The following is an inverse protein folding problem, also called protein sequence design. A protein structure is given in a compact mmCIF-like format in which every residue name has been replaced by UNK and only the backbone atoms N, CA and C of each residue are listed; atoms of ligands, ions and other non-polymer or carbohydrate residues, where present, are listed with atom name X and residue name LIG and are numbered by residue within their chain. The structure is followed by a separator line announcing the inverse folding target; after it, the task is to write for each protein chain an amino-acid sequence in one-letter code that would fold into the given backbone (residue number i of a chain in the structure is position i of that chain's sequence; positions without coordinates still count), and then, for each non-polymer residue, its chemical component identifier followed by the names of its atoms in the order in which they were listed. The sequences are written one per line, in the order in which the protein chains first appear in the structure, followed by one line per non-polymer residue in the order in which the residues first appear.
data_IF_152518688352
#
_entry.id   IF_152518688352
#
_cell.length_a   1.000
_cell.length_b   1.000
_cell.length_c   1.000
_cell.angle_alpha   90.00
_cell.angle_beta   90.00
_cell.angle_gamma   90.00
#
_symmetry.space_group_name_H-M   'P 1'
#
loop_
_entity.id
_entity.type
_entity.pdbx_description
1 polymer ?
#
# COMPACT_ATOMS: atom_id res chain seq x y z
N UNK A 1 11.26 -11.71 12.52
CA UNK A 1 12.46 -12.30 12.24
C UNK A 1 13.44 -11.01 12.53
N UNK A 2 13.98 -9.87 11.86
CA UNK A 2 14.79 -8.93 12.46
C UNK A 2 15.25 -9.06 13.66
N UNK A 3 14.23 -8.75 14.36
CA UNK A 3 14.86 -8.11 16.11
C UNK A 3 15.60 -9.62 17.14
N UNK A 4 15.18 -10.67 16.10
CA UNK A 4 15.86 -11.89 16.64
C UNK A 4 17.23 -12.31 15.56
N UNK A 5 16.87 -11.65 14.57
CA UNK A 5 18.25 -12.51 13.42
C UNK A 5 17.81 -13.66 13.14
N UNK A 6 16.72 -14.17 12.98
CA UNK A 6 16.30 -15.48 12.53
C UNK A 6 16.03 -15.75 11.35
N UNK A 7 15.67 -17.10 10.51
CA UNK A 7 14.92 -17.22 9.40
C UNK A 7 13.87 -17.36 9.68
N UNK A 8 13.00 -17.05 10.18
CA UNK A 8 11.82 -17.23 10.90
C UNK A 8 11.08 -16.45 11.18
N UNK A 9 9.29 -15.58 11.11
CA UNK A 9 8.71 -16.37 9.88
C UNK A 9 9.35 -15.34 8.69
N UNK A 10 9.54 -16.51 7.68
CA UNK A 10 9.95 -15.75 6.51
C UNK A 10 8.93 -15.53 5.48
N UNK A 11 8.81 -14.18 4.69
CA UNK A 11 8.06 -13.72 4.27
C UNK A 11 7.70 -14.42 2.85
N UNK A 12 8.89 -14.84 2.22
CA UNK A 12 8.60 -15.88 1.08
C UNK A 12 7.63 -17.30 1.55
N UNK A 13 8.11 -18.08 2.42
CA UNK A 13 7.20 -19.34 2.75
C UNK A 13 5.67 -18.40 2.93
N UNK A 14 5.48 -17.35 3.66
CA UNK A 14 3.92 -16.79 4.05
C UNK A 14 3.21 -16.43 3.03
N UNK A 15 3.86 -15.90 1.86
CA UNK A 15 3.32 -15.68 0.25
C UNK A 15 2.67 -16.65 -0.35
N UNK A 16 3.83 -17.70 -0.05
CA UNK A 16 3.24 -19.18 -0.72
C UNK A 16 1.97 -19.64 0.17
N UNK A 17 1.98 -19.17 1.28
CA UNK A 17 0.93 -20.21 1.67
C UNK A 17 -0.40 -19.30 1.56
N UNK A 18 -0.29 -17.98 2.07
CA UNK A 18 -1.52 -16.68 0.96
C UNK A 18 -1.91 -17.03 -0.19
N UNK A 19 -0.75 -17.25 -1.31
CA UNK A 19 -1.69 -17.54 -2.30
C UNK A 19 -2.50 -18.76 -2.43
N UNK A 20 -2.22 -19.96 -1.75
CA UNK A 20 -2.70 -21.24 -1.91
C UNK A 20 -4.08 -21.11 -0.99
N UNK A 21 -4.25 -19.85 -0.17
CA UNK A 21 -5.30 -19.89 1.21
C UNK A 21 -6.15 -18.72 -0.33
N UNK A 22 -5.70 -18.33 -1.02
CA UNK A 22 -6.56 -17.87 -2.66
C UNK A 22 -6.79 -16.16 -2.37
N UNK A 23 -5.16 -15.81 -1.78
CA UNK A 23 -4.80 -14.63 -2.10
C UNK A 23 -4.83 -13.92 -3.42
N UNK A 24 -5.27 -12.59 -4.20
CA UNK A 24 -5.04 -12.25 -5.43
C UNK A 24 -3.58 -11.81 -5.93
N UNK A 25 -2.71 -11.27 -4.26
CA UNK A 25 -2.09 -10.43 -4.95
C UNK A 25 -1.06 -10.74 -3.44
N UNK A 26 -0.03 -10.21 -3.99
CA UNK A 26 0.96 -9.78 -2.46
C UNK A 26 1.60 -8.55 -1.83
N UNK A 27 1.26 -7.81 -1.48
CA UNK A 27 1.63 -6.67 -1.13
C UNK A 27 3.05 -6.74 0.14
N UNK A 28 3.87 -5.90 -0.10
CA UNK A 28 5.26 -6.21 0.65
C UNK A 28 6.07 -4.86 0.76
N UNK A 29 6.24 -4.38 2.05
CA UNK A 29 6.87 -2.87 1.95
C UNK A 29 8.44 -2.91 2.31
N UNK A 30 8.90 -3.01 1.39
CA UNK A 30 10.71 -2.22 1.52
C UNK A 30 10.75 -0.73 2.12
N UNK A 31 11.11 -1.11 3.60
CA UNK A 31 11.88 0.03 4.08
C UNK A 31 13.02 0.54 3.81
N UNK A 32 13.35 1.66 4.08
CA UNK A 32 14.66 2.53 3.41
C UNK A 32 15.43 1.79 4.83
N UNK A 33 15.22 0.98 6.37
CA UNK A 33 15.51 0.41 7.38
C UNK A 33 15.90 -0.82 7.34
N UNK A 34 15.11 -1.43 6.36
CA UNK A 34 15.04 -3.05 6.18
C UNK A 34 14.10 -4.17 7.32
N UNK A 35 13.60 -3.41 8.01
CA UNK A 35 13.69 -3.91 9.60
C UNK A 35 12.20 -5.38 9.12
N UNK A 36 11.65 -4.87 8.27
CA UNK A 36 10.66 -6.07 8.16
C UNK A 36 10.92 -6.96 7.06
N UNK A 37 11.23 -6.48 6.14
CA UNK A 37 11.81 -7.03 4.96
C UNK A 37 13.11 -6.75 4.15
N UNK A 38 13.92 -7.15 3.70
CA UNK A 38 14.73 -7.69 3.10
C UNK A 38 15.07 -7.58 1.13
N UNK A 39 16.17 -6.66 1.00
CA UNK A 39 16.13 -6.86 -0.83
C UNK A 39 15.86 -8.55 -1.35
N UNK A 40 16.93 -9.51 -0.66
CA UNK A 40 16.49 -11.00 -1.25
C UNK A 40 15.11 -11.44 -0.87
N UNK A 41 14.55 -11.09 -0.06
CA UNK A 41 13.05 -11.57 0.41
C UNK A 41 12.46 -10.98 -0.83
N UNK A 42 12.40 -9.18 -1.30
CA UNK A 42 11.50 -8.71 -2.50
C UNK A 42 11.94 -10.11 -3.45
N UNK A 43 13.09 -10.18 -4.09
CA UNK A 43 13.59 -10.86 -5.12
C UNK A 43 13.41 -12.35 -5.39
N UNK A 44 13.07 -12.90 -4.36
CA UNK A 44 12.94 -14.33 -3.73
C UNK A 44 11.12 -14.25 -4.24
N UNK A 45 10.40 -12.88 -3.51
CA UNK A 45 9.13 -12.83 -3.78
C UNK A 45 8.74 -12.63 -5.24
N UNK A 46 9.76 -12.07 -6.23
CA UNK A 46 9.03 -12.37 -7.60
C UNK A 46 9.33 -13.12 -8.15
N UNK A 47 10.10 -14.19 -7.86
CA UNK A 47 10.52 -15.57 -8.57
C UNK A 47 9.44 -16.48 -8.00
N UNK A 48 8.90 -16.43 -7.37
CA UNK A 48 8.12 -17.19 -6.62
C UNK A 48 6.48 -16.95 -6.48
N UNK A 49 6.42 -16.00 -6.54
CA UNK A 49 4.61 -15.33 -6.22
C UNK A 49 4.27 -14.97 -8.06
N UNK A 50 3.26 -16.04 -7.70
CA UNK A 50 2.26 -15.88 -9.20
C UNK A 50 1.12 -14.90 -9.52
N UNK A 51 0.79 -14.17 -8.29
CA UNK A 51 -0.38 -13.91 -8.53
C UNK A 51 -0.10 -12.22 -9.01
N UNK A 52 0.92 -11.71 -8.26
CA UNK A 52 1.93 -10.44 -8.64
C UNK A 52 2.38 -9.75 -7.23
N UNK A 53 3.38 -9.11 -7.47
CA UNK A 53 3.62 -8.25 -6.51
C UNK A 53 3.68 -6.87 -6.19
N UNK A 54 2.87 -6.67 -5.45
CA UNK A 54 2.77 -5.31 -5.22
C UNK A 54 3.79 -4.23 -3.86
N UNK A 55 4.87 -3.76 -4.44
CA UNK A 55 5.57 -3.24 -3.77
C UNK A 55 5.27 -1.51 -3.09
N UNK A 56 5.43 -1.80 -1.71
CA UNK A 56 5.40 -0.92 -0.98
C UNK A 56 6.71 -0.30 -0.94
N UNK A 57 7.13 1.25 -1.31
CA UNK A 57 8.27 1.71 -0.89
C UNK A 57 8.09 3.11 -0.61
N UNK A 58 9.29 3.96 -0.01
CA UNK A 58 9.64 5.55 0.29
C UNK A 58 9.94 5.97 -1.16
N UNK A 59 9.66 7.38 -1.38
CA UNK A 59 10.09 8.36 -2.37
C UNK A 59 11.71 8.37 -2.85
N UNK A 60 12.35 7.25 -1.69
CA UNK A 60 13.67 7.20 -1.30
C UNK A 60 14.87 6.73 -2.50
N UNK A 61 15.87 7.28 -2.81
CA UNK A 61 16.30 6.90 -4.20
C UNK A 61 16.87 5.13 -4.07
N UNK A 62 17.17 5.21 -2.77
CA UNK A 62 18.14 3.53 -2.83
C UNK A 62 16.90 2.60 -3.08
N UNK A 63 15.52 2.61 -2.35
CA UNK A 63 14.32 1.56 -2.85
C UNK A 63 13.45 1.57 -4.10
N UNK A 64 13.80 2.95 -4.70
CA UNK A 64 13.26 3.12 -6.03
C UNK A 64 14.10 2.44 -7.16
N UNK A 65 15.49 2.69 -6.67
CA UNK A 65 16.51 1.91 -7.50
C UNK A 65 16.52 0.57 -7.67
N UNK A 66 16.19 0.04 -6.26
CA UNK A 66 15.56 -1.69 -6.29
C UNK A 66 14.61 -1.78 -6.96
N UNK A 67 13.52 -1.25 -6.76
CA UNK A 67 12.24 -1.25 -7.64
C UNK A 67 12.26 -1.16 -9.09
N UNK A 68 13.24 -0.07 -9.73
CA UNK A 68 13.66 -0.07 -10.98
C UNK A 68 13.95 -1.61 -11.49
N UNK A 69 14.82 -2.00 -10.51
CA UNK A 69 15.48 -3.17 -11.40
C UNK A 69 15.34 -4.48 -10.92
N UNK A 70 14.25 -4.50 -9.98
CA UNK A 70 13.16 -5.66 -9.50
C UNK A 70 11.76 -5.60 -10.85
N UNK A 71 11.20 -4.42 -10.91
CA UNK A 71 10.28 -4.30 -11.54
C UNK A 71 8.89 -4.99 -11.20
N UNK A 72 8.59 -4.95 -9.70
CA UNK A 72 7.21 -5.56 -9.32
C UNK A 72 5.92 -5.11 -10.62
N UNK A 73 5.17 -5.83 -10.45
CA UNK A 73 3.64 -5.64 -11.15
C UNK A 73 2.92 -4.53 -10.95
N UNK A 74 3.07 -3.93 -9.36
CA UNK A 74 2.73 -2.76 -8.79
C UNK A 74 4.07 -2.02 -7.92
N UNK A 75 4.20 -0.04 -7.87
CA UNK A 75 4.78 -0.10 -6.70
C UNK A 75 3.64 0.97 -6.11
N UNK A 76 3.73 0.98 -5.03
CA UNK A 76 3.18 2.07 -4.01
C UNK A 76 3.87 2.64 -3.12
N UNK A 77 3.83 4.21 -3.44
CA UNK A 77 4.47 4.89 -2.50
C UNK A 77 3.64 5.33 -1.75
N UNK A 78 4.45 4.75 -0.40
CA UNK A 78 4.02 5.29 1.03
C UNK A 78 5.18 6.40 2.11
N UNK A 79 4.41 6.93 2.46
CA UNK A 79 5.41 7.77 3.67
C UNK A 79 5.78 6.65 5.05
N UNK A 80 6.78 7.37 4.69
CA UNK A 80 7.97 6.42 5.72
C UNK A 80 8.63 7.09 6.98
N UNK A 81 8.50 7.60 8.56
CA UNK A 81 8.80 7.79 9.11
C UNK A 81 9.66 6.95 9.87
N UNK A 82 11.20 7.10 10.30
CA UNK A 82 11.99 6.41 10.74
C UNK A 82 11.28 5.84 12.31
N UNK A 83 10.48 6.75 13.30
CA UNK A 83 10.05 6.76 14.44
C UNK A 83 8.97 6.19 14.85
N UNK A 84 8.15 5.97 13.28
CA UNK A 84 7.33 5.50 13.23
C UNK A 84 7.28 3.72 13.43
N UNK A 85 6.10 2.91 14.23
CA UNK A 85 6.11 1.47 13.71
C UNK A 85 5.52 0.86 13.07
N UNK A 86 4.40 1.97 12.69
CA UNK A 86 3.48 1.32 11.29
C UNK A 86 3.45 2.93 10.69
N UNK A 87 2.99 2.88 9.69
CA UNK A 87 2.45 4.24 8.17
C UNK A 87 1.29 4.80 9.40
N UNK A 88 1.30 5.77 9.46
CA UNK A 88 0.20 6.35 9.89
C UNK A 88 0.15 7.83 9.37
N UNK A 89 -1.51 7.60 8.69
CA UNK A 89 -1.55 8.59 7.31
C UNK A 89 -0.87 8.59 6.07
N UNK A 90 -1.88 9.12 5.26
CA UNK A 90 -1.39 9.09 3.90
C UNK A 90 -0.21 9.75 3.61
N UNK A 91 0.41 9.68 1.96
CA UNK A 91 1.17 10.97 2.01
C UNK A 91 1.17 12.26 2.17
N UNK A 92 2.02 12.68 2.17
CA UNK A 92 1.63 14.73 2.22
C UNK A 92 2.23 15.47 0.85
N UNK A 93 0.56 15.30 0.22
CA UNK A 93 0.85 15.88 -0.91
C UNK A 93 0.57 17.59 -1.01
N UNK A 94 0.60 18.12 0.23
CA UNK A 94 0.60 19.87 0.27
C UNK A 94 1.19 20.62 -0.23
N UNK A 95 2.33 20.28 -0.22
CA UNK A 95 3.27 21.19 -0.29
C UNK A 95 4.37 20.88 -2.18
N UNK A 96 4.78 22.01 -2.31
CA UNK A 96 5.00 21.82 -3.62
C UNK A 96 6.01 20.80 -4.01
N UNK A 97 6.90 21.09 -2.74
CA UNK A 97 8.48 19.93 -2.47
C UNK A 97 7.85 18.91 -2.33
N UNK A 98 6.86 18.65 -1.91
CA UNK A 98 6.42 17.09 -1.53
C UNK A 98 5.96 16.31 -3.10
N UNK A 99 5.12 17.43 -3.47
CA UNK A 99 4.77 16.91 -4.82
C UNK A 99 5.98 17.00 -5.77
N UNK A 100 6.63 17.39 -6.25
CA UNK A 100 7.79 17.38 -6.90
C UNK A 100 8.60 16.03 -6.29
N UNK A 101 8.94 15.76 -5.08
CA UNK A 101 9.33 14.54 -4.67
C UNK A 101 8.74 13.19 -5.15
N UNK A 102 7.37 13.25 -4.82
CA UNK A 102 6.49 12.15 -5.28
C UNK A 102 6.22 12.29 -7.03
N UNK A 103 6.31 13.05 -7.42
CA UNK A 103 6.28 13.35 -9.21
C UNK A 103 7.83 12.53 -9.66
N UNK A 104 8.31 13.14 -9.11
CA UNK A 104 10.26 12.42 -9.69
C UNK A 104 10.20 11.01 -9.09
N UNK A 105 9.21 10.48 -8.54
CA UNK A 105 9.50 9.12 -7.94
C UNK A 105 9.03 8.21 -8.88
N UNK A 106 7.68 8.66 -9.24
CA UNK A 106 6.33 8.16 -9.84
C UNK A 106 6.89 8.18 -11.45
N UNK A 107 7.48 9.38 -11.88
CA UNK A 107 8.04 9.20 -13.53
C UNK A 107 9.42 7.95 -13.39
N UNK A 108 9.93 8.20 -12.59
CA UNK A 108 11.37 6.68 -12.59
C UNK A 108 10.46 5.56 -12.35
N UNK A 109 9.54 5.41 -11.92
CA UNK A 109 8.46 4.07 -11.65
C UNK A 109 8.45 3.55 -13.30
N UNK A 110 7.34 4.82 -13.77
CA UNK A 110 6.62 4.49 -15.05
C UNK A 110 7.56 4.45 -15.92
N UNK A 111 8.90 4.58 -16.22
CA UNK A 111 10.33 4.72 -16.86
C UNK A 111 10.46 3.76 -16.98
N UNK A 112 10.42 2.82 -15.90
CA UNK A 112 10.58 1.39 -15.65
C UNK A 112 9.64 0.56 -16.04
N UNK A 113 8.68 0.79 -16.46
CA UNK A 113 7.20 0.00 -17.05
C UNK A 113 6.31 -0.53 -16.00
N UNK A 114 6.41 0.10 -14.32
CA UNK A 114 5.88 -0.27 -13.17
C UNK A 114 4.35 0.42 -12.97
N UNK A 115 3.56 -0.38 -12.92
CA UNK A 115 2.68 0.29 -12.70
C UNK A 115 2.41 1.04 -11.37
N UNK A 116 1.75 2.04 -11.11
CA UNK A 116 2.48 3.11 -9.97
C UNK A 116 0.99 3.09 -9.35
N UNK A 117 0.94 3.10 -8.03
CA UNK A 117 0.16 3.64 -6.63
C UNK A 117 0.49 4.59 -5.89
N UNK A 118 -0.53 5.68 -5.20
CA UNK A 118 -0.04 6.39 -3.66
C UNK A 118 -1.51 6.14 -2.68
N UNK A 119 -0.72 5.74 -1.56
CA UNK A 119 -1.63 5.49 -0.35
C UNK A 119 -1.54 6.95 0.22
N UNK A 120 -2.50 7.42 -0.21
CA UNK A 120 -2.88 8.55 0.15
C UNK A 120 -4.37 8.90 1.68
N UNK A 121 -4.85 9.84 2.36
CA UNK A 121 -5.61 10.15 2.85
C UNK A 121 -6.79 10.38 2.35
N UNK A 122 -8.53 9.33 2.42
CA UNK A 122 -9.60 9.59 1.81
C UNK A 122 -10.23 11.03 1.73
N UNK A 123 -8.79 12.23 0.76
CA UNK A 123 -9.75 13.31 0.72
C UNK A 123 -9.39 14.09 -0.62
N UNK A 124 -10.53 14.28 -1.08
CA UNK A 124 -10.66 15.13 -2.52
C UNK A 124 -9.44 16.17 -2.87
N UNK A 125 -8.49 16.21 -2.34
CA UNK A 125 -7.67 17.03 -2.31
C UNK A 125 -6.15 16.30 -2.88
N UNK A 126 -6.08 14.73 -1.95
CA UNK A 126 -5.00 14.20 -2.27
C UNK A 126 -5.08 13.38 -3.42
N UNK A 127 -6.82 12.91 -4.35
CA UNK A 127 -7.04 12.35 -5.05
C UNK A 127 -6.76 13.29 -5.84
N UNK A 128 -7.28 14.29 -6.51
CA UNK A 128 -6.99 15.63 -7.50
C UNK A 128 -5.26 15.53 -7.65
N UNK A 129 -4.65 15.72 -6.25
CA UNK A 129 -2.94 15.49 -6.74
C UNK A 129 -2.66 14.59 -7.26
N UNK A 130 -3.09 13.04 -6.80
CA UNK A 130 -2.73 11.86 -7.16
C UNK A 130 -2.91 11.71 -8.86
N UNK A 131 -4.24 12.28 -9.07
CA UNK A 131 -4.44 12.10 -11.08
C UNK A 131 -3.20 13.28 -11.55
N UNK A 132 -3.04 14.83 -11.05
CA UNK A 132 -2.40 15.65 -11.59
C UNK A 132 -0.95 14.89 -11.64
N UNK A 133 -0.10 14.28 -10.40
CA UNK A 133 1.22 13.47 -10.60
C UNK A 133 0.81 12.13 -11.29
N UNK A 134 -0.33 11.74 -12.05
CA UNK A 134 -0.31 10.87 -13.23
C UNK A 134 -0.06 9.52 -12.46
N UNK A 135 -0.39 9.23 -11.38
CA UNK A 135 -0.94 7.68 -10.94
C UNK A 135 -1.60 7.20 -11.49
N UNK A 136 -1.27 5.62 -11.43
CA UNK A 136 -2.09 4.51 -12.12
C UNK A 136 -3.19 4.48 -10.76
N UNK A 137 -3.08 4.18 -10.31
CA UNK A 137 -4.41 4.03 -8.66
C UNK A 137 -3.96 4.74 -7.28
N UNK A 138 -4.42 4.65 -6.52
CA UNK A 138 -4.38 5.40 -5.16
C UNK A 138 -4.57 3.59 -3.99
N UNK A 139 -4.40 3.82 -3.11
CA UNK A 139 -4.55 3.32 -2.15
C UNK A 139 -5.41 3.94 -1.41
N UNK A 140 -6.65 3.79 -0.60
CA UNK A 140 -7.20 4.52 0.89
C UNK A 140 -6.63 3.98 1.93
N UNK A 141 -6.54 5.42 2.40
CA UNK A 141 -5.89 4.74 4.25
C UNK A 141 -6.94 4.72 4.85
N UNK A 142 -7.34 3.68 5.74
CA UNK A 142 -8.18 3.07 6.51
C UNK A 142 -8.31 3.15 7.69
N UNK A 143 -6.97 3.53 8.31
CA UNK A 143 -6.60 3.63 9.94
C UNK A 143 -7.35 4.69 10.32
N UNK A 144 -8.21 5.72 10.08
CA UNK A 144 -9.31 6.07 10.75
C UNK A 144 -10.92 5.62 10.84
N UNK A 145 -11.13 5.07 9.69
CA UNK A 145 -12.00 3.98 9.88
C UNK A 145 -12.05 3.38 11.40
N UNK A 146 -10.87 2.11 10.97
CA UNK A 146 -10.65 0.92 11.79
C UNK A 146 -10.43 1.31 13.35
N UNK A 147 -9.93 2.44 13.45
CA UNK A 147 -9.58 2.99 14.70
C UNK A 147 -11.10 3.84 15.09
N UNK A 148 -11.66 4.40 14.41
CA UNK A 148 -13.64 4.88 14.60
C UNK A 148 -14.32 3.85 15.63
N UNK A 149 -15.38 4.34 16.14
CA UNK A 149 -16.44 3.42 16.71
C UNK A 149 -17.99 4.54 16.43
N UNK A 150 -19.00 3.40 16.60
CA UNK A 150 -20.15 3.92 16.56
C UNK A 150 -20.08 5.42 15.39
N UNK A 151 -21.06 6.21 16.14
CA UNK A 151 -21.41 7.25 14.85
C UNK A 151 -19.71 8.02 13.85
N UNK A 152 -18.55 7.56 14.31
CA UNK A 152 -17.72 8.07 13.98
C UNK A 152 -17.17 7.27 13.13
N UNK A 153 -17.28 6.22 13.16
CA UNK A 153 -17.08 4.99 12.41
C UNK A 153 -18.19 5.44 10.96
N UNK A 154 -18.91 5.39 11.24
CA UNK A 154 -20.07 5.81 9.94
C UNK A 154 -19.85 6.88 9.11
N UNK A 155 -18.99 7.94 9.43
CA UNK A 155 -18.81 9.06 8.86
C UNK A 155 -17.42 8.67 8.24
N UNK A 156 -16.97 7.55 8.90
CA UNK A 156 -15.29 7.66 8.12
C UNK A 156 -15.81 6.50 6.55
N UNK A 157 -16.46 5.79 7.30
CA UNK A 157 -17.33 4.95 5.84
C UNK A 157 -17.80 5.61 4.62
N UNK A 158 -18.54 7.25 5.18
CA UNK A 158 -19.19 7.80 4.29
C UNK A 158 -17.80 8.70 3.46
N UNK A 159 -17.03 9.05 4.52
CA UNK A 159 -15.62 9.87 3.83
C UNK A 159 -15.00 8.65 2.80
N UNK A 160 -14.43 7.41 3.04
CA UNK A 160 -14.33 6.23 2.01
C UNK A 160 -15.24 6.31 1.05
N UNK A 161 -16.11 5.96 0.81
CA UNK A 161 -17.10 6.27 0.34
C UNK A 161 -17.27 6.98 -1.29
N UNK A 162 -16.99 8.55 -0.31
CA UNK A 162 -17.02 9.62 -1.41
C UNK A 162 -15.88 9.85 -2.33
N UNK A 163 -14.44 9.52 -1.07
CA UNK A 163 -13.35 9.28 -1.99
C UNK A 163 -13.09 7.96 -3.06
N UNK A 164 -13.74 6.91 -2.88
CA UNK A 164 -13.94 6.05 -3.83
C UNK A 164 -14.44 6.46 -4.68
N UNK A 165 -15.78 6.95 -4.89
CA UNK A 165 -16.50 7.55 -5.52
C UNK A 165 -15.67 8.53 -6.84
N UNK A 166 -14.93 9.30 -6.22
CA UNK A 166 -14.44 10.66 -6.74
C UNK A 166 -13.24 9.53 -7.50
N UNK A 167 -12.27 9.06 -7.02
CA UNK A 167 -10.83 8.44 -7.53
C UNK A 167 -11.40 7.89 -8.96
N UNK A 168 -12.50 6.86 -9.22
CA UNK A 168 -12.73 5.88 -9.75
C UNK A 168 -13.51 6.80 -11.20
N UNK A 169 -14.10 8.06 -10.89
CA UNK A 169 -14.58 9.02 -11.62
C UNK A 169 -13.79 9.61 -12.69
N UNK A 170 -12.52 9.72 -11.68
CA UNK A 170 -11.17 10.40 -12.49
C UNK A 170 -10.02 9.17 -13.21
N UNK A 171 -11.19 8.52 -13.26
CA UNK A 171 -9.95 6.90 -13.59
C UNK A 171 -8.69 6.46 -13.16
N UNK A 172 -8.65 6.69 -12.00
CA UNK A 172 -7.42 5.99 -10.62
C UNK A 172 -8.25 4.29 -10.81
N UNK A 173 -7.69 3.54 -10.29
CA UNK A 173 -7.96 2.22 -10.26
C UNK A 173 -7.86 2.90 -8.06
N UNK A 174 -9.03 2.32 -7.83
CA UNK A 174 -9.10 2.49 -6.09
C UNK A 174 -9.22 1.05 -5.46
N UNK A 175 -7.73 1.31 -4.38
CA UNK A 175 -7.46 0.25 -3.33
C UNK A 175 -7.65 0.26 -1.72
N UNK A 176 -8.07 -0.25 -1.01
CA UNK A 176 -7.83 0.49 0.30
C UNK A 176 -6.85 -0.68 0.93
N UNK A 177 -6.44 0.19 2.68
CA UNK A 177 -5.75 -0.97 3.36
C UNK A 177 -5.35 0.04 4.58
N UNK A 178 -4.67 -0.46 5.31
CA UNK A 178 -4.32 -0.21 6.64
C UNK A 178 -5.32 -0.45 7.57
N UNK A 179 -5.35 -1.10 8.80
CA UNK A 179 -5.99 -1.66 9.97
C UNK A 179 -7.05 -2.28 9.86
N UNK A 180 -7.66 -2.76 8.80
CA UNK A 180 -8.44 -4.01 8.35
C UNK A 180 -8.38 -5.17 9.04
N UNK A 181 -9.31 -5.43 9.80
CA UNK A 181 -9.98 -7.00 10.89
C UNK A 181 -10.94 -7.76 9.56
N UNK A 182 -10.65 -9.22 9.90
CA UNK A 182 -11.97 -10.05 9.74
C UNK A 182 -13.49 -9.34 10.27
N UNK A 183 -13.13 -8.15 11.60
CA UNK A 183 -14.60 -7.22 12.24
C UNK A 183 -14.69 -6.27 11.57
N UNK A 184 -14.13 -5.48 10.90
CA UNK A 184 -14.28 -4.55 10.14
C UNK A 184 -14.11 -4.56 8.85
N UNK A 185 -13.62 -5.10 7.77
CA UNK A 185 -13.20 -5.38 6.41
C UNK A 185 -14.96 -5.05 5.98
N UNK A 186 -15.70 -5.49 6.32
CA UNK A 186 -17.22 -5.92 5.49
C UNK A 186 -17.79 -4.63 5.05
N UNK A 187 -18.00 -3.77 5.75
CA UNK A 187 -18.57 -2.30 5.53
C UNK A 187 -17.45 -1.65 4.10
N UNK A 188 -16.41 -2.06 3.89
CA UNK A 188 -15.53 -1.54 3.25
C UNK A 188 -14.87 -2.13 1.74
N UNK A 189 -15.39 -3.09 2.07
CA UNK A 189 -15.14 -4.27 1.04
C UNK A 189 -16.58 -4.21 -0.16
N UNK A 190 -17.64 -3.56 0.29
CA UNK A 190 -18.69 -3.62 -0.37
C UNK A 190 -18.89 -1.92 -0.69
N UNK A 191 -17.77 -0.99 -0.32
CA UNK A 191 -17.65 0.07 -1.00
C UNK A 191 -17.64 0.28 -2.33
N UNK A 192 -18.67 0.87 -3.83
CA UNK A 192 -18.11 0.94 -5.11
C UNK A 192 -16.85 0.90 -5.41
N UNK A 193 -16.02 0.46 -6.11
CA UNK A 193 -15.09 1.54 -7.09
C UNK A 193 -13.68 1.07 -6.62
N UNK A 194 -13.89 0.22 -5.34
CA UNK A 194 -12.82 -0.67 -3.88
C UNK A 194 -12.41 -1.86 -5.18
N UNK A 195 -11.13 -2.08 -5.92
CA UNK A 195 -10.89 -3.21 -6.49
C UNK A 195 -10.38 -4.38 -5.41
N UNK A 196 -9.16 -3.60 -4.78
CA UNK A 196 -8.65 -4.16 -3.87
C UNK A 196 -8.71 -4.09 -2.29
N UNK A 197 -8.03 -4.71 -1.87
CA UNK A 197 -7.91 -4.77 -0.17
C UNK A 197 -6.10 -5.42 0.25
N UNK A 198 -5.70 -4.26 0.59
CA UNK A 198 -4.63 -4.66 1.38
C UNK A 198 -4.53 -4.71 2.87
N UNK A 199 -4.00 -5.86 3.22
CA UNK A 199 -4.68 -6.96 4.69
C UNK A 199 -3.65 -7.51 5.28
N UNK A 200 -2.30 -7.11 6.41
CA UNK A 200 -0.98 -7.83 6.11
C UNK A 200 -1.02 -7.88 7.86
N UNK A 201 -1.35 -7.35 8.65
CA UNK A 201 -1.45 -7.68 10.21
C UNK A 201 -2.29 -8.38 10.60
N UNK A 202 -3.65 -8.33 10.15
CA UNK A 202 -4.67 -9.59 11.17
C UNK A 202 -4.92 -10.62 10.28
N UNK A 203 -4.14 -10.77 9.12
CA UNK A 203 -4.05 -12.34 9.16
C UNK A 203 -3.24 -12.75 9.46
N UNK A 204 -1.74 -12.61 9.59
CA UNK A 204 -0.35 -12.90 10.24
C UNK A 204 -0.72 -13.21 11.23
N UNK A 205 -1.56 -12.08 12.43
CA UNK A 205 -2.03 -12.54 13.72
C UNK A 205 -2.45 -13.44 14.00
N UNK A 206 -3.54 -13.61 13.10
CA UNK A 206 -4.33 -14.74 13.53
C UNK A 206 -4.04 -15.87 12.42
N UNK A 207 -3.03 -16.13 11.93
CA UNK A 207 -2.72 -17.41 11.75
C UNK A 207 -1.39 -18.02 12.51
N UNK A 208 -1.06 -17.38 14.04
CA UNK A 208 -0.01 -17.54 14.90
C UNK A 208 -1.19 -18.05 16.34
#
# INVERSE_FOLDING_TARGET
REARRTDEPDPVRAAVLVELAGAHGITVHLREDRRHVSERDVRLLMETVRTGVNLELAAATDVLDIACDIQPMQATLVPEKREEITTEGGLDLSSDEQLQVVGDALSRLRGAGIRTSLFVDPTPEAIRASVELGADAVELHTGEYANASGAERSHEIDRLNRAASLASRLELAVHAGHGLTYENVGPVAVIPGIEELNIGHSIISRAV
#
